data_IF_229541209676
#
_entry.id   IF_229541209676
#
_cell.length_a   1.000
_cell.length_b   1.000
_cell.length_c   1.000
_cell.angle_alpha   90.00
_cell.angle_beta   90.00
_cell.angle_gamma   90.00
#
_symmetry.space_group_name_H-M   'P 1'
#
loop_
_entity.id
_entity.type
_entity.pdbx_description
1 polymer ?
#
# COMPACT_ATOMS: atom_id res chain seq x y z
N UNK A 1 5.76 8.98 9.66
CA UNK A 1 7.01 9.28 8.36
C UNK A 1 8.23 10.37 8.78
N UNK A 2 8.46 10.76 10.21
CA UNK A 2 9.77 11.54 11.30
C UNK A 2 10.50 10.45 10.39
N UNK A 3 10.67 9.18 10.13
CA UNK A 3 11.94 8.46 10.09
C UNK A 3 12.21 8.29 8.61
N UNK A 4 11.51 8.30 7.99
CA UNK A 4 11.44 8.18 6.49
C UNK A 4 12.02 9.75 6.38
N UNK A 5 11.53 10.81 6.61
CA UNK A 5 12.87 12.46 6.41
C UNK A 5 14.06 12.30 7.40
N UNK A 6 14.25 12.04 8.33
CA UNK A 6 16.00 11.64 8.61
C UNK A 6 16.63 10.88 7.73
N UNK A 7 15.63 9.46 7.43
CA UNK A 7 16.67 9.14 5.91
C UNK A 7 16.60 9.63 4.69
N UNK A 8 15.93 10.56 4.30
CA UNK A 8 15.95 10.96 3.12
C UNK A 8 16.89 12.59 2.90
N UNK A 9 18.11 12.33 2.52
CA UNK A 9 18.95 13.60 2.19
C UNK A 9 18.89 14.42 1.15
N UNK A 10 17.89 13.90 -0.15
CA UNK A 10 17.72 14.78 -0.70
C UNK A 10 16.42 15.87 -0.76
N UNK A 11 15.76 16.55 -1.89
CA UNK A 11 15.07 17.77 -1.58
C UNK A 11 13.95 16.97 -2.16
N UNK A 12 13.26 15.81 -2.17
CA UNK A 12 12.52 14.97 -2.20
C UNK A 12 11.72 15.14 -0.60
N UNK A 13 9.99 15.67 -1.03
CA UNK A 13 9.05 15.72 0.16
C UNK A 13 8.48 14.35 0.26
N UNK A 14 8.61 13.66 1.21
CA UNK A 14 8.26 12.27 1.74
C UNK A 14 6.55 12.05 1.16
N UNK A 15 5.84 12.97 1.51
CA UNK A 15 4.45 13.09 0.66
C UNK A 15 4.27 12.45 -0.66
N UNK A 16 5.44 13.14 -1.42
CA UNK A 16 5.47 12.70 -2.57
C UNK A 16 5.77 11.68 -3.51
N UNK A 17 6.09 10.78 -2.27
CA UNK A 17 7.17 9.09 -2.09
C UNK A 17 5.20 8.30 -2.17
N UNK A 18 5.02 7.17 -3.02
CA UNK A 18 3.75 6.44 -3.11
C UNK A 18 4.42 5.60 -1.87
N UNK A 19 3.14 4.87 -1.46
CA UNK A 19 3.62 3.91 0.09
C UNK A 19 4.17 2.82 -0.42
N UNK A 20 4.68 2.37 -1.26
CA UNK A 20 5.20 1.24 -1.79
C UNK A 20 6.15 1.67 -1.72
N UNK A 21 7.05 2.63 -1.88
CA UNK A 21 8.69 3.36 -1.96
C UNK A 21 8.71 3.40 -0.62
N UNK A 22 7.86 3.85 -0.54
CA UNK A 22 8.09 4.40 2.08
C UNK A 22 8.35 3.28 2.41
N UNK A 23 7.16 1.79 2.07
CA UNK A 23 7.83 0.49 2.79
C UNK A 23 9.22 0.34 2.19
N UNK A 24 9.60 0.13 1.03
CA UNK A 24 10.76 -0.42 0.58
C UNK A 24 11.86 0.61 0.58
N UNK A 25 11.76 1.65 1.34
CA UNK A 25 12.49 2.25 1.77
C UNK A 25 13.13 2.03 3.60
N UNK A 26 11.92 1.61 3.92
CA UNK A 26 11.99 1.64 5.58
C UNK A 26 12.90 -0.17 5.60
N UNK A 27 12.16 -0.84 4.54
CA UNK A 27 13.15 -2.24 4.64
C UNK A 27 14.34 -2.52 4.52
N UNK A 28 14.66 -1.13 3.23
CA UNK A 28 15.88 -1.13 3.29
C UNK A 28 16.67 -0.54 4.04
N UNK A 29 16.39 0.38 5.00
CA UNK A 29 16.86 1.23 6.24
C UNK A 29 17.29 0.10 6.73
N UNK A 30 16.40 -0.76 7.59
CA UNK A 30 16.08 -1.91 8.00
C UNK A 30 17.49 -2.98 7.93
N UNK A 31 17.55 -3.19 6.60
CA UNK A 31 18.40 -3.89 6.13
C UNK A 31 19.70 -3.52 6.78
N UNK A 32 20.26 -2.26 6.21
CA UNK A 32 21.59 -1.73 6.36
C UNK A 32 21.66 -1.87 7.57
N UNK A 33 20.93 -1.41 8.51
CA UNK A 33 21.27 -1.06 9.69
C UNK A 33 21.17 -2.55 10.64
N UNK A 34 20.55 -3.14 10.26
CA UNK A 34 20.59 -4.37 11.53
C UNK A 34 20.48 -5.70 10.57
N UNK A 35 20.83 -5.86 9.32
CA UNK A 35 21.15 -7.22 8.90
C UNK A 35 19.51 -7.27 7.96
N UNK A 36 19.43 -8.38 7.11
CA UNK A 36 18.25 -8.67 6.30
C UNK A 36 17.03 -9.55 6.88
N UNK A 37 17.92 -10.30 8.31
CA UNK A 37 17.01 -11.70 8.86
C UNK A 37 16.44 -10.44 10.04
N UNK A 38 14.92 -11.03 10.23
CA UNK A 38 13.65 -10.86 10.64
C UNK A 38 13.06 -11.38 11.30
N UNK A 39 12.62 -11.99 12.54
CA UNK A 39 12.02 -12.77 13.43
C UNK A 39 10.45 -12.17 13.61
N UNK A 40 9.84 -13.22 13.10
CA UNK A 40 8.32 -13.12 13.02
C UNK A 40 7.47 -14.08 13.50
N UNK A 41 6.46 -14.01 14.57
CA UNK A 41 5.61 -15.17 14.57
C UNK A 41 4.85 -16.01 13.93
N UNK A 42 4.67 -16.95 13.41
CA UNK A 42 3.67 -17.34 12.79
C UNK A 42 2.81 -18.12 12.90
N UNK A 43 1.23 -18.68 12.57
CA UNK A 43 0.67 -19.46 12.92
C UNK A 43 0.31 -20.48 11.92
N UNK A 44 1.10 -21.80 12.55
CA UNK A 44 1.02 -22.64 11.29
C UNK A 44 -0.88 -23.34 11.04
N UNK A 45 -1.20 -23.42 9.94
CA UNK A 45 -2.83 -23.98 9.86
C UNK A 45 -3.12 -25.09 9.87
N UNK A 46 -2.16 -26.23 9.99
CA UNK A 46 -2.63 -27.42 10.34
C UNK A 46 -2.62 -27.57 11.95
N UNK A 47 -1.62 -26.92 12.49
CA UNK A 47 -1.31 -27.35 13.75
C UNK A 47 -2.16 -26.22 14.98
N UNK A 48 -2.23 -25.24 14.09
CA UNK A 48 -3.42 -23.81 14.83
C UNK A 48 -1.70 -23.33 15.77
N UNK A 49 -0.63 -23.71 15.97
CA UNK A 49 0.62 -23.20 17.33
C UNK A 49 0.92 -22.07 16.28
N UNK A 50 1.63 -21.76 16.65
CA UNK A 50 2.37 -20.65 17.00
C UNK A 50 4.08 -20.53 16.77
N UNK A 51 4.65 -20.35 15.78
CA UNK A 51 5.98 -21.05 15.27
C UNK A 51 6.15 -19.36 14.94
N UNK A 52 7.66 -19.19 16.09
CA UNK A 52 8.67 -18.14 16.22
C UNK A 52 9.89 -18.65 14.97
N UNK A 53 10.20 -17.80 14.25
CA UNK A 53 10.87 -18.16 13.03
C UNK A 53 11.32 -16.70 12.62
N UNK A 54 12.28 -16.57 11.37
CA UNK A 54 12.59 -15.71 10.68
C UNK A 54 12.37 -15.46 8.98
N UNK A 55 12.70 -14.50 8.85
CA UNK A 55 12.20 -14.15 7.28
C UNK A 55 13.86 -13.49 6.67
N UNK A 56 13.52 -13.77 5.68
CA UNK A 56 15.29 -12.98 4.86
C UNK A 56 14.32 -11.45 4.27
N UNK A 57 14.25 -10.69 4.72
CA UNK A 57 14.09 -9.19 4.24
C UNK A 57 14.25 -8.51 2.85
N UNK A 58 15.26 -9.12 2.12
CA UNK A 58 15.57 -8.76 0.75
C UNK A 58 15.15 -9.67 -0.03
N UNK A 59 14.18 -10.98 0.18
CA UNK A 59 13.63 -11.36 -0.39
C UNK A 59 12.12 -11.04 -0.89
N UNK A 60 11.74 -9.99 -0.42
CA UNK A 60 10.67 -9.12 -0.83
C UNK A 60 10.84 -8.84 -2.04
N UNK A 61 9.54 -8.82 -2.83
CA UNK A 61 9.36 -8.38 -3.94
C UNK A 61 8.22 -7.47 -4.11
N UNK A 62 8.42 -6.79 -5.23
CA UNK A 62 6.85 -6.02 -5.94
C UNK A 62 6.37 -6.92 -6.30
N UNK A 63 4.77 -6.87 -6.03
CA UNK A 63 3.51 -7.95 -6.76
C UNK A 63 3.59 -6.68 -8.21
N UNK A 64 3.36 -7.61 -9.20
CA UNK A 64 2.87 -7.13 -10.85
C UNK A 64 2.13 -6.00 -10.43
N UNK A 65 2.32 -5.06 -11.41
CA UNK A 65 1.50 -3.63 -11.02
C UNK A 65 1.08 -3.17 -12.65
N UNK A 66 -0.17 -3.58 -12.95
CA UNK A 66 -0.66 -3.99 -14.69
C UNK A 66 -1.23 -2.58 -15.19
N UNK A 67 -1.28 -1.35 -14.02
CA UNK A 67 -2.27 -0.52 -14.78
C UNK A 67 -1.41 0.70 -15.76
N UNK A 68 -1.71 1.46 -16.61
CA UNK A 68 -0.91 1.84 -17.20
C UNK A 68 -1.05 3.67 -16.82
N UNK A 69 0.01 3.96 -16.75
CA UNK A 69 -0.50 5.65 -15.76
C UNK A 69 -0.60 6.53 -17.31
N UNK A 70 -0.78 7.66 -17.31
CA UNK A 70 -0.82 9.00 -17.69
C UNK A 70 0.61 9.60 -17.84
N UNK A 71 0.86 10.73 -18.48
CA UNK A 71 2.29 11.17 -18.40
C UNK A 71 2.25 12.50 -17.29
N UNK A 72 1.07 12.23 -16.20
CA UNK A 72 0.88 12.89 -15.04
C UNK A 72 1.14 11.76 -13.62
N UNK A 73 1.16 10.43 -14.25
CA UNK A 73 0.98 9.30 -13.36
C UNK A 73 -0.07 9.10 -12.76
N UNK A 74 -1.28 9.47 -13.14
CA UNK A 74 -2.23 9.33 -13.13
C UNK A 74 -3.30 7.82 -13.72
N UNK A 75 -4.00 7.25 -12.57
CA UNK A 75 -4.86 6.14 -13.76
C UNK A 75 -6.41 6.80 -14.04
N UNK A 76 -7.14 5.99 -14.97
CA UNK A 76 -8.52 6.70 -15.14
C UNK A 76 -8.96 5.53 -14.87
N UNK A 77 -10.14 5.53 -14.14
CA UNK A 77 -11.40 4.73 -13.93
C UNK A 77 -13.08 5.69 -14.13
N UNK A 78 -13.49 4.43 -14.99
CA UNK A 78 -14.95 4.94 -15.35
C UNK A 78 -15.86 4.27 -14.26
N UNK A 79 -16.56 5.19 -13.51
CA UNK A 79 -17.40 4.87 -12.58
C UNK A 79 -18.91 4.35 -12.86
N UNK A 80 -19.05 4.94 -13.81
CA UNK A 80 -20.91 4.77 -14.41
C UNK A 80 -20.78 5.55 -15.90
N UNK A 81 -21.62 5.61 -16.32
CA UNK A 81 -21.77 6.53 -17.71
C UNK A 81 -21.97 7.94 -17.77
N UNK A 82 -22.22 8.43 -16.68
CA UNK A 82 -21.73 10.39 -16.29
C UNK A 82 -20.67 10.50 -15.94
N UNK A 83 -20.09 9.26 -14.84
CA UNK A 83 -18.61 9.79 -14.18
C UNK A 83 -17.48 9.09 -14.57
N UNK A 84 -16.39 9.49 -14.61
CA UNK A 84 -14.85 9.16 -15.18
C UNK A 84 -14.03 10.16 -14.41
N UNK A 85 -13.15 9.09 -13.25
CA UNK A 85 -11.98 9.81 -12.41
C UNK A 85 -11.12 9.79 -12.93
N UNK A 86 -10.17 10.38 -12.94
CA UNK A 86 -8.84 9.94 -12.63
C UNK A 86 -8.23 9.84 -10.64
N UNK A 87 -7.27 9.35 -10.84
CA UNK A 87 -6.90 9.00 -9.49
C UNK A 87 -4.87 8.83 -9.52
N UNK A 88 -4.78 9.25 -7.98
CA UNK A 88 -3.27 8.44 -8.03
C UNK A 88 -3.47 7.77 -7.17
N UNK A 89 -1.84 6.72 -6.78
CA UNK A 89 -1.48 6.45 -5.44
C UNK A 89 -0.68 7.00 -4.41
N UNK A 90 -0.55 8.10 -4.60
CA UNK A 90 -0.26 9.20 -3.52
C UNK A 90 -1.09 9.32 -2.48
N UNK A 91 -1.40 9.17 -1.59
CA UNK A 91 -2.64 9.07 -0.27
C UNK A 91 -1.93 9.72 0.84
N UNK A 92 -2.81 10.39 1.34
CA UNK A 92 -2.60 11.34 2.91
C UNK A 92 -3.28 10.06 3.77
N UNK A 93 -2.49 10.14 4.67
CA UNK A 93 -3.47 9.61 5.72
C UNK A 93 -4.49 10.23 6.35
N UNK A 94 -5.99 9.76 6.23
CA UNK A 94 -7.31 10.46 6.51
C UNK A 94 -8.12 9.55 7.31
N UNK A 95 -9.06 10.39 8.13
CA UNK A 95 -9.59 9.52 9.31
C UNK A 95 -10.91 9.40 8.61
N UNK A 96 -11.24 9.95 7.45
CA UNK A 96 -12.88 9.06 7.04
C UNK A 96 -12.58 9.04 5.29
N UNK A 97 -13.46 8.00 4.88
CA UNK A 97 -13.66 7.76 4.10
C UNK A 97 -13.88 8.69 1.93
N UNK A 98 -14.63 9.74 2.79
CA UNK A 98 -14.71 10.97 2.06
C UNK A 98 -13.25 11.94 1.83
N UNK A 99 -12.56 12.02 3.27
CA UNK A 99 -11.14 12.36 3.10
C UNK A 99 -10.17 12.04 2.02
N UNK A 100 -10.24 10.62 2.54
CA UNK A 100 -9.48 9.54 1.62
C UNK A 100 -9.70 9.74 -0.02
N UNK A 101 -10.86 9.43 -0.04
CA UNK A 101 -11.51 9.64 -1.69
C UNK A 101 -10.86 11.24 -2.10
N UNK A 102 -11.35 12.05 -1.94
CA UNK A 102 -11.34 13.45 -2.03
C UNK A 102 -9.49 13.51 -2.60
N UNK A 103 -8.20 12.61 -1.40
CA UNK A 103 -7.21 12.56 -1.67
C UNK A 103 -6.44 12.21 -2.64
N UNK A 104 -7.34 11.06 -2.91
CA UNK A 104 -6.79 10.46 -4.04
C UNK A 104 -7.46 10.55 -5.72
N UNK A 105 -8.47 11.08 -5.74
CA UNK A 105 -9.03 11.44 -6.80
C UNK A 105 -8.51 12.73 -7.33
N UNK A 106 -8.02 12.62 -8.20
CA UNK A 106 -7.28 14.41 -9.49
C UNK A 106 -8.22 15.13 -10.22
N UNK A 107 -8.84 13.77 -10.71
CA UNK A 107 -10.03 14.73 -11.85
C UNK A 107 -11.06 14.20 -11.47
N UNK A 108 -12.45 14.25 -12.18
CA UNK A 108 -13.62 14.58 -12.48
C UNK A 108 -14.07 15.11 -13.47
N UNK A 109 -14.11 13.74 -14.21
CA UNK A 109 -14.77 14.51 -15.87
C UNK A 109 -13.50 15.24 -16.36
N UNK A 110 -13.92 16.20 -16.47
CA UNK A 110 -12.69 17.48 -17.41
C UNK A 110 -12.65 18.19 -16.28
N UNK A 111 -12.67 18.43 -15.03
CA UNK A 111 -12.43 18.94 -13.80
C UNK A 111 -10.96 18.88 -12.59
N UNK A 112 -10.38 19.44 -12.32
CA UNK A 112 -9.42 19.05 -11.41
C UNK A 112 -9.63 20.47 -10.52
N UNK A 113 -10.71 21.02 -10.02
CA UNK A 113 -11.19 21.64 -9.27
C UNK A 113 -11.36 21.13 -8.16
N UNK A 114 -10.71 21.23 -7.03
CA UNK A 114 -10.93 20.59 -5.31
C UNK A 114 -12.34 20.83 -5.21
N UNK A 115 -13.12 22.05 -5.59
CA UNK A 115 -14.49 21.98 -4.82
C UNK A 115 -15.23 21.03 -6.00
N UNK A 116 -15.37 20.67 -7.11
CA UNK A 116 -15.80 19.67 -7.74
C UNK A 116 -15.66 18.44 -7.55
N UNK A 117 -13.80 17.95 -6.97
CA UNK A 117 -14.12 16.45 -6.47
C UNK A 117 -14.54 16.29 -5.42
N UNK A 118 -14.68 17.45 -4.28
CA UNK A 118 -14.95 17.93 -3.04
C UNK A 118 -16.99 17.20 -3.34
N UNK A 119 -17.69 17.56 -4.50
CA UNK A 119 -18.91 17.89 -4.56
C UNK A 119 -18.94 16.50 -5.25
N UNK A 120 -18.40 16.00 -6.10
CA UNK A 120 -18.72 14.68 -6.73
C UNK A 120 -18.55 13.76 -5.47
N UNK A 121 -17.54 13.66 -4.90
CA UNK A 121 -17.27 12.58 -3.83
C UNK A 121 -18.90 12.89 -2.57
N UNK A 122 -19.09 13.85 -2.35
CA UNK A 122 -20.21 14.00 -1.26
C UNK A 122 -21.73 13.44 -1.87
N UNK A 123 -21.67 13.52 -2.98
CA UNK A 123 -23.11 13.79 -3.80
C UNK A 123 -23.40 13.02 -4.60
N UNK A 124 -22.50 12.92 -5.25
CA UNK A 124 -22.21 11.84 -6.81
C UNK A 124 -21.82 10.81 -6.67
N UNK A 125 -21.25 10.60 -6.03
CA UNK A 125 -20.33 9.17 -5.62
C UNK A 125 -21.38 8.10 -4.43
N UNK A 126 -22.54 7.52 -5.52
CA UNK A 126 -22.89 6.53 -4.65
C UNK A 126 -22.09 5.79 -3.83
N UNK A 127 -22.69 5.12 -2.38
CA UNK A 127 -22.19 3.80 -1.66
C UNK A 127 -21.74 2.96 -2.13
N UNK A 128 -22.32 2.26 -3.02
CA UNK A 128 -22.25 1.10 -4.10
C UNK A 128 -20.69 1.34 -4.84
N UNK A 129 -20.58 2.26 -5.85
CA UNK A 129 -19.88 3.03 -6.59
C UNK A 129 -18.35 3.02 -5.98
N UNK A 130 -18.51 3.74 -4.72
CA UNK A 130 -17.45 4.20 -4.37
C UNK A 130 -16.89 2.70 -3.19
N UNK A 131 -17.49 1.72 -3.03
CA UNK A 131 -17.06 0.81 -2.64
C UNK A 131 -16.42 -0.19 -3.62
N UNK A 132 -16.96 -0.16 -5.11
CA UNK A 132 -16.74 -0.54 -6.19
C UNK A 132 -15.10 -0.55 -6.23
N UNK A 133 -15.01 1.03 -6.27
CA UNK A 133 -13.95 1.70 -6.55
C UNK A 133 -12.77 1.64 -5.78
N UNK A 134 -13.32 1.48 -4.39
CA UNK A 134 -12.34 1.60 -3.09
C UNK A 134 -11.70 -0.56 -3.73
N UNK A 135 -12.34 -0.95 -3.96
CA UNK A 135 -12.24 -2.73 -4.34
C UNK A 135 -11.09 -2.74 -5.05
N UNK A 136 -11.64 -2.02 -6.57
CA UNK A 136 -10.43 -1.91 -7.38
C UNK A 136 -9.20 -1.20 -7.18
N UNK A 137 -9.16 0.21 -6.77
CA UNK A 137 -8.10 0.68 -6.01
C UNK A 137 -6.68 -0.09 -4.89
N UNK A 138 -7.57 -1.25 -4.41
CA UNK A 138 -6.67 -2.09 -3.40
C UNK A 138 -6.31 -2.93 -4.38
N UNK A 139 -7.13 -3.61 -5.41
CA UNK A 139 -6.58 -4.69 -5.94
C UNK A 139 -5.08 -4.53 -7.02
N UNK A 140 -6.16 -3.28 -7.31
CA UNK A 140 -4.68 -2.84 -8.24
C UNK A 140 -3.55 -1.66 -7.98
N UNK A 141 -3.64 -1.59 -6.49
CA UNK A 141 -2.27 -1.01 -5.84
C UNK A 141 -0.97 -1.70 -5.59
N UNK A 142 -0.14 -1.15 -6.22
CA UNK A 142 1.51 -0.82 -6.08
C UNK A 142 1.89 -1.96 -4.29
N UNK A 143 2.01 -3.07 -4.39
CA UNK A 143 2.11 -3.38 -3.45
C UNK A 143 3.80 -4.36 -2.79
N UNK A 144 4.21 -4.74 -1.96
CA UNK A 144 4.92 -6.18 -1.22
C UNK A 144 4.11 -7.05 -1.63
N UNK A 145 5.38 -8.43 -1.25
CA UNK A 145 4.68 -9.38 -1.64
C UNK A 145 5.59 -9.80 -0.08
N UNK A 146 4.14 -10.33 0.92
CA UNK A 146 5.25 -10.19 2.19
C UNK A 146 4.52 -12.15 2.44
N UNK A 147 4.19 -12.76 1.36
CA UNK A 147 4.59 -14.12 1.43
C UNK A 147 5.40 -14.49 1.37
N UNK A 148 5.55 -15.88 2.36
CA UNK A 148 6.92 -15.93 2.29
C UNK A 148 6.65 -17.73 3.40
N UNK A 149 7.77 -18.79 2.21
CA UNK A 149 7.27 -20.09 3.03
C UNK A 149 7.92 -20.52 4.44
N UNK A 150 7.35 -21.30 4.86
CA UNK A 150 7.62 -21.27 6.42
C UNK A 150 7.50 -23.13 6.12
N UNK A 151 8.76 -22.99 7.11
CA UNK A 151 8.63 -24.50 7.89
C UNK A 151 7.76 -25.04 9.10
N UNK A 152 6.50 -26.18 8.95
CA UNK A 152 6.03 -26.46 9.79
C UNK A 152 5.96 -27.06 11.00
N UNK A 153 5.53 -27.89 12.31
CA UNK A 153 6.11 -28.29 13.12
C UNK A 153 6.44 -29.69 12.39
N UNK A 154 5.09 -30.23 11.71
CA UNK A 154 5.67 -31.96 11.01
C UNK A 154 6.62 -31.74 10.08
N UNK A 155 7.60 -30.60 9.87
CA UNK A 155 8.46 -31.07 8.57
C UNK A 155 8.14 -30.73 7.27
N UNK A 156 6.79 -30.29 7.20
CA UNK A 156 6.17 -30.00 5.76
C UNK A 156 6.67 -28.46 5.88
N UNK A 157 6.02 -27.85 4.63
CA UNK A 157 6.31 -26.33 4.24
C UNK A 157 4.21 -25.75 4.39
N UNK A 158 4.37 -24.47 4.24
CA UNK A 158 3.01 -23.47 4.17
C UNK A 158 3.80 -22.05 3.60
N UNK A 159 3.10 -21.86 3.15
CA UNK A 159 2.41 -20.20 2.61
C UNK A 159 2.09 -19.56 3.60
N UNK A 160 2.66 -18.45 4.07
CA UNK A 160 1.65 -17.14 5.21
C UNK A 160 2.38 -16.22 4.90
N UNK A 161 1.35 -15.30 5.18
CA UNK A 161 2.02 -13.77 5.17
C UNK A 161 2.39 -13.18 6.50
N UNK A 162 3.78 -12.52 6.47
CA UNK A 162 3.91 -12.31 7.84
C UNK A 162 3.98 -10.69 7.64
N UNK A 163 4.01 -9.78 9.00
CA UNK A 163 3.69 -8.68 8.96
C UNK A 163 5.10 -8.16 9.26
N UNK A 164 5.28 -6.79 8.75
CA UNK A 164 5.80 -5.86 9.30
C UNK A 164 5.23 -4.59 10.10
N UNK A 165 5.99 -5.11 11.31
CA UNK A 165 5.13 -3.93 12.80
C UNK A 165 5.79 -2.70 12.92
N UNK A 166 6.07 -1.79 13.95
CA UNK A 166 6.07 -0.88 14.34
C UNK A 166 8.19 -1.54 14.56
N UNK A 167 8.01 -2.84 15.48
CA UNK A 167 8.93 -3.24 15.95
C UNK A 167 10.42 -4.03 14.82
N UNK A 168 9.99 -2.94 13.89
CA UNK A 168 11.18 -3.42 12.95
C UNK A 168 12.30 -3.04 12.73
N UNK A 169 12.41 -1.97 13.66
CA UNK A 169 14.11 -0.86 14.38
C UNK A 169 14.06 -1.25 16.18
N UNK A 170 12.57 -2.16 16.35
CA UNK A 170 13.16 -2.58 17.85
C UNK A 170 13.00 -4.07 18.25
N UNK A 171 13.84 -4.29 19.14
CA UNK A 171 13.85 -6.17 19.73
C UNK A 171 13.77 -5.63 20.78
#
# INVERSE_FOLDING_TARGET
>A
DKLLESLIVSDIDVKDIAPVDKDKLIIYARIVSYGKEYGVTVTDPKTKKEIKTSVDLSKIKSLPFTLESDKNGEFEYKVNDEYTIKFSYLKQNTESISKYLTSIITQVNNSRELDAIENFVRYHFLAKESKTFREYYNEHSPRLDYNYEFEGEDGGTFNAMFQVGADLFWF
#
